data_IF_523496955832
#
_entry.id   IF_523496955832
#
_cell.length_a   1.000
_cell.length_b   1.000
_cell.length_c   1.000
_cell.angle_alpha   90.00
_cell.angle_beta   90.00
_cell.angle_gamma   90.00
#
_symmetry.space_group_name_H-M   'P 1'
#
loop_
_entity.id
_entity.type
_entity.pdbx_description
1 polymer ?
#
# COMPACT_ATOMS: atom_id res chain seq x y z
N UNK A 1 -7.03 14.45 -6.63
CA UNK A 1 -7.03 13.13 -5.84
C UNK A 1 -7.24 11.61 -6.63
N UNK A 2 -6.69 10.39 -6.26
CA UNK A 2 -6.10 9.24 -7.16
C UNK A 2 -7.59 9.10 -7.49
N UNK A 3 -8.86 9.07 -6.41
CA UNK A 3 -10.49 9.07 -6.76
C UNK A 3 -10.85 10.03 -8.33
N UNK A 4 -10.32 11.10 -8.24
CA UNK A 4 -10.56 12.09 -9.40
C UNK A 4 -9.96 11.75 -10.67
N UNK A 5 -8.77 11.90 -10.24
CA UNK A 5 -7.93 11.15 -11.46
C UNK A 5 -8.13 9.41 -12.12
N UNK A 6 -8.64 9.03 -11.23
CA UNK A 6 -8.99 7.29 -11.84
C UNK A 6 -10.25 7.29 -12.72
N UNK A 7 -11.22 8.31 -11.66
CA UNK A 7 -12.60 8.25 -12.26
C UNK A 7 -12.22 9.41 -13.43
N UNK A 8 -11.99 10.00 -13.58
CA UNK A 8 -11.83 11.22 -14.74
C UNK A 8 -11.07 10.08 -15.90
N UNK A 9 -10.65 9.20 -15.93
CA UNK A 9 -10.06 8.22 -17.23
C UNK A 9 -11.00 7.11 -17.04
N UNK A 10 -12.20 6.67 -16.96
CA UNK A 10 -13.33 6.21 -16.87
C UNK A 10 -13.59 5.18 -15.95
N UNK A 11 -12.91 4.90 -14.67
CA UNK A 11 -12.53 3.81 -13.73
C UNK A 11 -13.79 4.11 -12.73
N UNK A 12 -14.04 2.77 -12.52
CA UNK A 12 -15.03 2.60 -11.25
C UNK A 12 -14.07 2.83 -10.20
N UNK A 13 -13.90 3.28 -9.32
CA UNK A 13 -13.18 3.52 -8.17
C UNK A 13 -13.72 3.43 -6.78
N UNK A 14 -12.70 2.53 -6.47
CA UNK A 14 -13.66 1.88 -4.67
C UNK A 14 -12.30 1.72 -4.10
N UNK A 15 -12.23 2.94 -3.14
CA UNK A 15 -11.74 3.25 -2.03
C UNK A 15 -12.01 2.94 -0.34
N UNK A 16 -11.04 1.64 0.15
CA UNK A 16 -11.23 0.95 1.17
C UNK A 16 -10.65 1.76 2.63
N UNK A 17 -10.91 2.26 3.69
CA UNK A 17 -10.51 2.89 4.91
C UNK A 17 -10.15 1.09 5.40
N UNK A 18 -9.06 0.75 5.50
CA UNK A 18 -8.92 -0.10 6.16
C UNK A 18 -9.32 -0.45 8.15
N UNK A 19 -9.37 -1.55 8.20
CA UNK A 19 -9.62 -1.58 10.03
C UNK A 19 -8.51 -1.00 10.53
N UNK A 20 -9.08 -0.31 11.74
CA UNK A 20 -8.82 0.98 12.21
C UNK A 20 -8.05 2.02 11.63
N UNK A 21 -8.73 2.47 10.59
CA UNK A 21 -8.55 3.66 9.38
C UNK A 21 -9.92 4.06 9.22
N UNK A 22 -9.81 5.86 9.12
CA UNK A 22 -11.14 6.26 8.65
C UNK A 22 -11.92 5.99 9.50
N UNK A 23 -13.09 5.39 8.85
CA UNK A 23 -14.38 5.31 9.35
C UNK A 23 -14.95 3.66 9.51
N UNK A 24 -13.48 3.03 8.74
CA UNK A 24 -13.60 1.75 9.50
C UNK A 24 -13.33 1.20 10.81
N UNK A 25 -13.85 -0.09 11.37
CA UNK A 25 -14.01 -0.32 12.51
C UNK A 25 -12.42 -0.69 13.14
N UNK A 26 -12.49 0.44 14.84
CA UNK A 26 -11.44 0.62 15.30
C UNK A 26 -11.13 -0.43 16.45
N UNK A 27 -10.32 -1.56 15.99
CA UNK A 27 -9.95 -2.92 16.88
C UNK A 27 -8.76 -2.41 17.76
N UNK A 28 -8.61 -3.11 18.80
CA UNK A 28 -7.54 -2.73 19.75
C UNK A 28 -6.43 -3.71 20.03
N UNK A 29 -7.14 -5.23 19.26
CA UNK A 29 -6.48 -6.08 19.65
C UNK A 29 -5.22 -6.88 18.77
N UNK A 30 -4.14 -6.91 18.90
CA UNK A 30 -3.25 -7.00 17.61
C UNK A 30 -3.36 -8.11 17.08
N UNK A 31 -4.21 -9.31 16.61
CA UNK A 31 -4.81 -9.96 15.87
C UNK A 31 -5.26 -10.27 15.28
N UNK A 32 -5.97 -8.82 15.22
CA UNK A 32 -6.86 -7.99 14.41
C UNK A 32 -6.08 -7.88 12.86
N UNK A 33 -5.16 -7.17 13.23
CA UNK A 33 -4.18 -6.96 12.16
C UNK A 33 -3.13 -7.63 11.76
N UNK A 34 -3.61 -8.22 10.69
CA UNK A 34 -2.42 -9.20 9.63
C UNK A 34 -2.34 -8.62 8.72
N UNK A 35 -1.52 -8.75 7.49
CA UNK A 35 -2.10 -8.42 6.11
C UNK A 35 -2.77 -9.46 5.62
N UNK A 36 -2.75 -10.76 5.74
CA UNK A 36 -3.51 -11.91 5.66
C UNK A 36 -5.55 -11.11 5.93
N UNK A 37 -5.24 -10.78 6.72
CA UNK A 37 -6.80 -10.43 7.27
C UNK A 37 -7.22 -9.33 6.57
N UNK A 38 -6.34 -8.52 5.97
CA UNK A 38 -6.59 -7.14 5.72
C UNK A 38 -6.99 -7.40 4.46
N UNK A 39 -5.87 -8.43 3.37
CA UNK A 39 -5.94 -8.63 2.48
C UNK A 39 -7.52 -9.10 1.90
N UNK A 40 -7.75 -10.13 3.07
CA UNK A 40 -9.05 -11.00 3.46
C UNK A 40 -10.56 -9.83 3.14
N UNK A 41 -10.08 -8.60 3.32
CA UNK A 41 -11.17 -7.50 3.74
C UNK A 41 -11.26 -7.36 2.56
N UNK A 42 -10.43 -6.74 1.66
CA UNK A 42 -10.19 -6.05 0.38
C UNK A 42 -10.98 -7.30 -0.59
N UNK A 43 -10.84 -8.72 -0.51
CA UNK A 43 -11.15 -9.73 -1.31
C UNK A 43 -13.07 -9.92 -0.94
N UNK A 44 -13.17 -9.61 0.29
CA UNK A 44 -14.24 -9.66 0.90
C UNK A 44 -15.79 -8.15 0.26
N UNK A 45 -14.91 -7.28 0.33
CA UNK A 45 -15.53 -6.01 -0.09
C UNK A 45 -15.49 -6.37 -2.04
N UNK A 46 -14.64 -6.89 -2.53
CA UNK A 46 -15.43 -7.01 -4.02
C UNK A 46 -16.26 -8.13 -4.41
N UNK A 47 -16.57 -9.26 -3.28
CA UNK A 47 -17.18 -9.65 -3.71
C UNK A 47 -18.87 -8.92 -3.01
N UNK A 48 -18.60 -8.13 -2.25
CA UNK A 48 -19.79 -7.31 -1.75
C UNK A 48 -20.34 -6.59 -2.67
N UNK A 49 -19.76 -5.94 -3.53
CA UNK A 49 -19.73 -5.35 -4.77
C UNK A 49 -19.87 -6.16 -6.32
N UNK A 50 -19.85 -7.32 -6.14
CA UNK A 50 -20.42 -8.21 -7.24
C UNK A 50 -19.51 -8.16 -8.22
N UNK A 51 -17.81 -7.87 -8.05
CA UNK A 51 -16.90 -7.33 -8.48
C UNK A 51 -16.10 -8.85 -8.60
N UNK A 52 -15.93 -9.52 -9.94
CA UNK A 52 -15.35 -10.54 -10.19
C UNK A 52 -13.87 -10.30 -10.34
N UNK A 53 -12.90 -9.25 -10.93
CA UNK A 53 -11.87 -8.81 -10.89
C UNK A 53 -11.85 -7.21 -11.05
N UNK A 54 -10.58 -6.85 -10.77
CA UNK A 54 -9.99 -5.86 -10.32
C UNK A 54 -8.54 -5.00 -10.42
N UNK A 55 -8.27 -3.89 -10.97
CA UNK A 55 -7.28 -3.22 -10.67
C UNK A 55 -7.08 -3.02 -9.32
N UNK A 56 -6.02 -3.43 -8.67
CA UNK A 56 -5.05 -2.66 -7.08
C UNK A 56 -4.30 -1.90 -7.32
N UNK A 57 -4.19 -0.68 -6.75
CA UNK A 57 -3.43 0.09 -6.07
C UNK A 57 -3.00 0.17 -4.77
N UNK A 58 -1.82 -0.14 -4.54
CA UNK A 58 -1.68 -0.23 -2.75
C UNK A 58 -0.59 0.76 -2.79
N UNK A 59 -0.53 1.20 -1.63
CA UNK A 59 0.87 2.26 -0.90
C UNK A 59 0.98 2.10 -0.36
N UNK A 60 2.54 2.00 0.16
CA UNK A 60 3.25 1.50 1.39
C UNK A 60 2.53 0.20 2.23
N UNK A 61 1.98 0.40 3.43
CA UNK A 61 1.17 -0.39 3.88
C UNK A 61 0.18 -1.30 3.23
N UNK A 62 -0.62 -0.53 2.20
CA UNK A 62 -1.68 -0.90 1.18
C UNK A 62 -0.45 -1.80 0.48
N UNK A 63 0.47 -1.53 -0.05
CA UNK A 63 1.45 -2.38 -0.87
C UNK A 63 1.54 -3.45 -0.38
N UNK A 64 1.96 -4.27 0.81
CA UNK A 64 1.73 -5.26 1.32
C UNK A 64 0.40 -5.76 1.55
N UNK A 65 -0.91 -5.06 1.45
CA UNK A 65 -2.00 -5.89 1.67
C UNK A 65 -2.63 -6.29 0.01
N UNK A 66 -1.93 -4.97 -0.83
CA UNK A 66 -2.53 -5.79 -1.94
C UNK A 66 -1.26 -6.84 -2.55
N UNK A 67 -0.10 -6.69 -2.37
CA UNK A 67 1.09 -7.83 -2.77
C UNK A 67 0.39 -9.30 -2.00
N UNK A 68 -0.37 -9.27 -0.91
CA UNK A 68 -0.81 -10.30 -0.29
C UNK A 68 -2.46 -11.09 -0.85
N UNK A 69 -3.10 -9.94 -1.10
CA UNK A 69 -4.11 -10.18 -1.92
C UNK A 69 -3.91 -11.14 -3.44
N UNK A 70 -3.16 -10.36 -4.44
CA UNK A 70 -2.96 -11.16 -5.13
C UNK A 70 -1.85 -12.85 -5.22
N UNK A 71 -1.42 -12.75 -4.05
CA UNK A 71 -0.82 -14.16 -3.71
C UNK A 71 -1.68 -15.00 -3.15
N UNK A 72 -2.48 -14.29 -2.54
CA UNK A 72 -3.95 -15.51 -1.80
C UNK A 72 -4.69 -15.55 -3.30
N UNK A 73 -5.36 -14.46 -3.95
CA UNK A 73 -6.13 -14.48 -5.02
C UNK A 73 -5.97 -13.82 -6.26
N UNK A 74 -4.75 -14.44 -7.35
CA UNK A 74 -4.42 -13.68 -8.53
C UNK A 74 -5.34 -13.73 -9.00
N UNK A 75 -6.45 -14.52 -9.32
CA UNK A 75 -7.77 -14.40 -10.94
C UNK A 75 -8.53 -13.08 -10.01
N UNK A 76 -8.22 -12.62 -8.74
CA UNK A 76 -9.49 -11.23 -8.80
C UNK A 76 -8.82 -9.98 -8.79
N UNK A 77 -7.44 -10.30 -9.42
CA UNK A 77 -6.48 -9.42 -9.99
C UNK A 77 -6.43 -8.72 -11.45
N UNK A 78 -6.51 -8.19 -12.00
CA UNK A 78 -6.16 -7.81 -13.38
C UNK A 78 -4.83 -7.17 -13.65
N UNK A 79 -4.29 -6.20 -13.00
CA UNK A 79 -3.18 -5.59 -12.45
C UNK A 79 -3.02 -4.73 -11.30
N UNK A 80 -1.67 -4.95 -10.83
CA UNK A 80 -1.00 -5.08 -9.67
C UNK A 80 -0.25 -3.44 -9.40
N UNK A 81 0.02 -2.77 -8.81
CA UNK A 81 0.18 -1.30 -8.05
C UNK A 81 1.22 -1.22 -7.36
N UNK A 82 2.27 -1.69 -6.62
CA UNK A 82 2.76 -1.61 -5.71
C UNK A 82 3.68 -0.11 -5.47
N UNK A 83 2.65 1.17 -4.61
CA UNK A 83 3.51 2.25 -4.41
C UNK A 83 4.19 2.53 -3.14
N UNK A 84 5.24 3.10 -2.75
CA UNK A 84 6.13 3.44 -1.68
C UNK A 84 6.28 2.29 -1.04
N UNK A 85 6.75 1.17 -1.57
CA UNK A 85 7.01 0.49 -0.99
C UNK A 85 8.42 -0.68 -2.49
N UNK A 86 9.46 -0.60 -1.89
CA UNK A 86 10.43 -1.83 -2.71
C UNK A 86 11.05 -2.20 -2.20
N UNK A 87 12.44 -2.40 -1.74
CA UNK A 87 13.87 -3.29 -1.36
C UNK A 87 12.58 -4.01 -0.34
N UNK A 88 12.44 -2.70 0.86
CA UNK A 88 12.03 -2.73 2.32
C UNK A 88 10.77 -3.84 2.59
N UNK A 89 9.94 -3.87 1.13
CA UNK A 89 8.98 -5.30 1.40
C UNK A 89 9.72 -6.65 1.66
N UNK A 90 10.93 -6.82 1.38
CA UNK A 90 11.77 -8.11 1.78
C UNK A 90 12.66 -7.84 3.32
N UNK A 91 12.29 -7.00 3.71
CA UNK A 91 12.60 -6.77 5.08
C UNK A 91 12.01 -6.70 6.35
N UNK A 92 12.12 -7.14 7.22
CA UNK A 92 11.43 -6.75 9.00
C UNK A 92 11.65 -4.79 8.83
N UNK A 93 10.70 -4.46 9.41
CA UNK A 93 11.08 -2.91 9.33
C UNK A 93 11.39 -2.55 10.76
N UNK A 94 12.80 -2.71 10.86
CA UNK A 94 13.44 -2.00 11.92
C UNK A 94 12.36 -0.67 12.34
N UNK A 95 12.15 -0.07 13.33
CA UNK A 95 11.60 0.92 13.46
C UNK A 95 9.71 1.28 14.02
N UNK A 96 9.31 0.09 13.96
CA UNK A 96 7.59 -0.04 14.56
C UNK A 96 7.01 0.37 15.78
N UNK A 97 8.32 0.12 17.06
CA UNK A 97 8.31 0.31 18.19
C UNK A 97 8.52 1.92 18.46
N UNK A 98 9.43 2.68 17.85
CA UNK A 98 9.40 4.10 17.75
C UNK A 98 8.03 5.08 17.29
N UNK A 99 7.48 4.41 16.20
CA UNK A 99 6.20 4.88 15.53
C UNK A 99 4.76 4.86 17.03
N UNK A 100 4.94 3.23 17.20
CA UNK A 100 3.98 2.96 17.51
C UNK A 100 3.86 3.83 19.08
N UNK A 101 4.99 3.77 19.71
CA UNK A 101 5.38 5.06 20.68
C UNK A 101 5.07 6.23 20.59
N UNK A 102 5.52 6.95 19.69
CA UNK A 102 4.90 7.98 19.10
C UNK A 102 3.56 8.30 19.06
N UNK A 103 2.80 7.43 18.43
CA UNK A 103 0.99 7.35 17.94
C UNK A 103 0.41 7.56 19.88
N UNK A 104 1.17 6.59 20.77
CA UNK A 104 0.48 6.84 22.12
C UNK A 104 1.51 7.84 22.76
N UNK A 105 1.51 8.80 22.41
CA UNK A 105 3.00 9.94 23.30
C UNK A 105 1.49 10.60 23.64
N UNK A 106 1.70 11.48 24.80
CA UNK A 106 0.75 12.44 25.45
C UNK A 106 0.56 13.61 24.29
N UNK A 107 1.81 13.88 24.07
CA UNK A 107 2.35 15.09 22.87
C UNK A 107 3.35 14.99 21.61
N UNK A 108 2.87 15.37 20.13
CA UNK A 108 3.57 15.26 19.43
C UNK A 108 5.02 15.82 19.82
N UNK A 109 5.10 16.74 20.66
CA UNK A 109 6.26 17.27 21.13
C UNK A 109 7.49 16.60 21.76
N UNK A 110 6.80 15.36 22.72
CA UNK A 110 7.29 14.23 23.10
C UNK A 110 8.04 13.20 22.25
N UNK A 111 7.67 13.82 21.00
CA UNK A 111 8.46 12.54 19.68
C UNK A 111 9.82 12.83 19.26
N UNK A 112 10.65 12.82 20.00
CA UNK A 112 12.06 12.83 19.07
C UNK A 112 12.78 12.17 18.25
N UNK A 113 12.16 10.72 17.77
CA UNK A 113 12.47 10.33 16.61
C UNK A 113 11.77 11.36 15.46
N UNK A 114 12.54 11.90 14.33
CA UNK A 114 12.38 12.88 13.04
C UNK A 114 10.99 11.64 12.38
N UNK A 115 11.47 10.54 12.21
CA UNK A 115 10.21 9.47 11.42
C UNK A 115 9.48 9.40 11.79
N UNK A 116 9.33 8.84 13.44
CA UNK A 116 7.83 8.61 13.67
C UNK A 116 7.20 10.13 14.08
N UNK A 117 7.89 11.05 14.48
CA UNK A 117 6.96 12.31 14.28
C UNK A 117 6.43 12.57 13.27
N UNK A 118 7.08 12.64 12.17
CA UNK A 118 6.10 12.83 10.81
C UNK A 118 4.60 11.51 10.60
N UNK A 119 4.66 10.30 11.38
CA UNK A 119 3.83 9.79 10.75
C UNK A 119 2.49 10.23 12.06
N UNK A 120 3.13 10.72 13.20
CA UNK A 120 2.34 10.90 14.23
C UNK A 120 1.60 12.32 13.97
N UNK A 121 2.48 13.22 13.44
CA UNK A 121 1.55 14.28 12.53
C UNK A 121 0.88 14.26 11.82
N UNK A 122 1.26 12.89 10.50
CA UNK A 122 -0.06 13.05 9.80
C UNK A 122 -1.70 12.06 10.34
N UNK A 123 -1.02 11.23 11.31
CA UNK A 123 -2.27 10.32 12.08
C UNK A 123 -2.99 11.88 12.79
N UNK A 124 -2.48 12.56 13.59
CA UNK A 124 -3.20 14.04 14.21
C UNK A 124 -3.99 14.64 12.56
N UNK A 125 -3.40 14.71 11.72
CA UNK A 125 -4.29 15.54 10.93
C UNK A 125 -4.98 14.93 9.92
N UNK A 126 -5.29 13.32 10.45
CA UNK A 126 -6.06 13.45 9.43
C UNK A 126 -7.13 12.45 10.47
N UNK A 127 -7.60 12.79 11.63
CA UNK A 127 -7.75 12.95 12.90
C UNK A 127 -8.16 11.02 12.99
N UNK A 128 -7.02 10.50 12.81
CA UNK A 128 -7.27 9.30 13.06
C UNK A 128 -7.33 8.31 14.35
N UNK A 129 -7.50 7.22 14.93
CA UNK A 129 -7.51 6.37 16.04
C UNK A 129 -6.38 6.18 16.04
N UNK A 130 -5.40 7.03 17.08
CA UNK A 130 -3.84 7.04 17.81
C UNK A 130 -3.92 5.67 18.18
N UNK A 131 -4.86 4.50 18.79
CA UNK A 131 -4.54 3.25 19.58
C UNK A 131 -4.56 2.77 18.14
N UNK A 132 -5.29 2.56 17.68
CA UNK A 132 -5.83 1.58 16.66
C UNK A 132 -4.95 1.41 15.63
N UNK A 133 -4.06 2.73 15.51
CA UNK A 133 -3.14 2.64 14.97
C UNK A 133 -1.80 1.87 15.26
N UNK A 134 -1.62 2.41 16.56
CA UNK A 134 -0.36 1.96 17.57
C UNK A 134 -0.10 0.36 17.39
N UNK A 135 -1.57 0.10 17.39
CA UNK A 135 -1.71 -1.86 17.39
C UNK A 135 -1.38 -2.04 15.68
N UNK A 136 -2.02 -1.49 15.20
CA UNK A 136 -1.73 -2.12 13.48
C UNK A 136 -0.37 -1.70 13.12
N UNK A 137 0.37 -0.58 13.35
CA UNK A 137 1.91 -1.06 12.98
C UNK A 137 2.54 -1.60 13.51
N UNK A 138 2.22 -1.97 14.58
CA UNK A 138 3.15 -3.43 14.59
C UNK A 138 3.15 -4.68 14.49
N UNK A 139 1.59 -4.68 13.30
CA UNK A 139 1.62 -6.38 13.22
C UNK A 139 1.67 -6.54 11.62
N UNK A 140 1.71 -5.44 10.60
CA UNK A 140 1.77 -5.57 9.38
C UNK A 140 3.25 -5.23 8.56
N UNK A 141 4.18 -5.26 9.42
CA UNK A 141 5.54 -5.19 8.60
C UNK A 141 6.49 -6.41 8.96
N UNK A 142 5.93 -7.48 8.96
CA UNK A 142 6.56 -8.62 8.82
C UNK A 142 7.10 -9.25 7.22
N UNK A 143 8.80 -9.04 6.64
CA UNK A 143 8.81 -9.10 5.23
C UNK A 143 8.23 -10.01 4.54
N UNK A 144 7.98 -9.69 3.60
CA UNK A 144 7.25 -10.88 2.31
C UNK A 144 8.49 -11.50 1.64
N UNK A 145 8.31 -13.15 1.73
CA UNK A 145 9.42 -13.79 1.73
C UNK A 145 9.59 -13.51 0.37
N UNK A 146 11.24 -13.91 -0.87
CA UNK A 146 11.32 -13.66 -1.80
C UNK A 146 10.71 -14.55 -2.65
N UNK A 147 10.87 -15.90 -2.47
CA UNK A 147 9.88 -16.79 -2.81
C UNK A 147 8.05 -16.45 -3.26
N UNK A 148 8.03 -15.93 -2.38
CA UNK A 148 6.75 -15.17 -2.54
C UNK A 148 6.30 -14.44 -3.61
N UNK A 149 7.07 -13.33 -3.54
CA UNK A 149 7.01 -11.96 -4.67
C UNK A 149 7.16 -12.84 -6.24
N UNK A 150 8.40 -13.50 -6.01
CA UNK A 150 8.60 -14.27 -7.36
C UNK A 150 7.39 -14.79 -7.99
N UNK A 151 6.16 -15.05 -6.94
CA UNK A 151 4.87 -16.17 -7.70
C UNK A 151 4.10 -14.97 -8.03
N UNK A 152 4.07 -13.57 -8.12
CA UNK A 152 3.22 -12.62 -8.20
C UNK A 152 3.04 -13.04 -9.82
N UNK A 153 2.43 -13.62 -10.47
CA UNK A 153 1.69 -13.44 -12.32
C UNK A 153 1.38 -12.46 -12.92
N UNK A 154 0.59 -11.66 -11.93
CA UNK A 154 -0.32 -10.53 -12.74
C UNK A 154 0.64 -9.23 -13.26
N UNK A 155 0.33 -8.64 -14.09
CA UNK A 155 0.85 -7.36 -14.44
C UNK A 155 1.56 -6.87 -13.50
N UNK A 156 2.27 -6.08 -13.39
CA UNK A 156 2.58 -5.52 -11.96
C UNK A 156 3.78 -4.26 -12.44
N UNK A 157 3.73 -2.82 -11.72
CA UNK A 157 3.92 -1.89 -11.53
C UNK A 157 4.49 -1.78 -10.27
N UNK A 158 5.74 -1.88 -10.20
CA UNK A 158 6.46 -1.18 -8.43
C UNK A 158 6.79 0.50 -8.54
N UNK A 159 6.49 1.09 -7.90
CA UNK A 159 7.17 2.85 -7.72
C UNK A 159 7.75 3.09 -6.41
N UNK A 160 8.53 3.79 -6.25
CA UNK A 160 8.65 3.95 -5.25
C UNK A 160 9.68 5.80 -5.63
N UNK A 161 9.77 6.58 -4.62
CA UNK A 161 10.62 8.11 -4.43
C UNK A 161 12.01 7.81 -4.52
N UNK A 162 12.67 8.18 -4.88
CA UNK A 162 14.21 8.67 -5.21
C UNK A 162 14.87 8.44 -3.97
N UNK A 163 14.30 9.42 -2.92
CA UNK A 163 14.49 9.62 -1.87
C UNK A 163 13.69 9.00 -0.58
N UNK A 164 13.14 8.24 -1.36
CA UNK A 164 12.02 7.31 -0.15
C UNK A 164 12.51 6.29 0.65
N UNK A 165 13.50 6.68 1.86
CA UNK A 165 14.17 5.41 2.57
C UNK A 165 13.38 4.70 3.24
N UNK A 166 12.22 4.58 3.25
CA UNK A 166 11.12 3.83 4.05
C UNK A 166 11.01 2.43 2.91
N UNK A 167 10.43 2.84 1.52
CA UNK A 167 10.17 2.55 0.69
C UNK A 167 11.58 1.60 0.01
N UNK A 168 12.50 2.36 -0.10
CA UNK A 168 13.93 1.45 -0.77
C UNK A 168 13.59 1.36 -2.31
N UNK A 169 14.59 1.20 -3.15
CA UNK A 169 14.61 1.37 -4.36
C UNK A 169 13.52 0.29 -5.44
N UNK A 170 12.53 0.93 -5.97
CA UNK A 170 11.60 0.65 -6.60
C UNK A 170 11.93 -0.86 -7.33
N UNK A 171 13.42 -0.65 -8.33
CA UNK A 171 13.83 -1.91 -9.24
C UNK A 171 14.08 -2.95 -8.64
N UNK A 172 14.42 -3.16 -7.18
CA UNK A 172 15.31 -4.31 -6.24
C UNK A 172 13.94 -5.63 -6.25
N UNK A 173 12.63 -4.77 -6.19
CA UNK A 173 11.59 -5.56 -6.08
C UNK A 173 10.97 -5.89 -7.44
N UNK A 174 10.90 -4.77 -8.25
CA UNK A 174 10.45 -5.21 -9.82
C UNK A 174 11.18 -6.45 -10.11
N UNK A 175 12.31 -6.70 -10.07
CA UNK A 175 13.22 -7.13 -10.51
C UNK A 175 13.42 -9.22 -10.18
N UNK A 176 12.27 -8.97 -8.50
CA UNK A 176 11.41 -9.97 -8.72
C UNK A 176 10.58 -10.65 -9.35
N UNK A 177 10.03 -9.68 -9.81
CA UNK A 177 8.28 -10.21 -10.19
C UNK A 177 8.47 -10.13 -11.94
N UNK A 178 8.04 -11.26 -12.16
CA UNK A 178 8.46 -11.23 -13.97
C UNK A 178 7.22 -10.73 -14.56
N UNK A 179 8.11 -10.42 -15.09
CA UNK A 179 6.96 -9.12 -16.01
C UNK A 179 6.85 -7.59 -15.86
N UNK A 180 7.23 -7.80 -14.48
CA UNK A 180 6.67 -6.03 -13.78
C UNK A 180 7.58 -5.11 -13.96
N UNK A 181 7.09 -3.73 -14.06
CA UNK A 181 7.83 -2.92 -14.43
C UNK A 181 8.05 -2.08 -12.94
N UNK A 182 9.05 -1.42 -13.03
CA UNK A 182 9.95 -0.47 -12.36
C UNK A 182 9.47 1.48 -12.33
N UNK A 183 9.06 2.18 -11.59
CA UNK A 183 8.77 3.89 -11.46
C UNK A 183 9.70 3.78 -10.63
N UNK A 184 10.70 4.65 -10.56
CA UNK A 184 11.14 5.81 -10.02
C UNK A 184 10.74 7.28 -9.80
N UNK A 185 10.03 7.71 -8.48
CA UNK A 185 9.30 9.01 -9.40
C UNK A 185 10.65 10.40 -8.50
N UNK A 186 11.30 10.45 -9.31
CA UNK A 186 12.37 11.64 -9.02
C UNK A 186 12.45 12.86 -8.07
N UNK A 187 13.24 12.32 -7.00
CA UNK A 187 13.45 13.66 -5.81
C UNK A 187 12.02 13.39 -4.42
N UNK A 188 10.91 12.39 -4.82
CA UNK A 188 10.16 12.39 -3.90
C UNK A 188 10.64 11.52 -2.56
N UNK A 189 10.06 11.72 -1.38
CA UNK A 189 10.27 11.21 -0.33
C UNK A 189 9.25 10.33 0.10
N UNK A 190 8.54 9.37 0.61
CA UNK A 190 7.65 8.49 1.25
C UNK A 190 6.51 9.59 0.94
N UNK A 191 6.37 10.36 1.60
CA UNK A 191 5.31 11.24 1.49
C UNK A 191 4.85 11.98 0.73
N UNK A 192 5.13 12.50 -0.18
CA UNK A 192 5.47 13.14 -1.25
C UNK A 192 4.98 12.47 -2.82
N UNK A 193 5.55 11.21 -2.67
CA UNK A 193 5.50 10.15 -3.79
C UNK A 193 3.99 10.00 -4.02
N UNK A 194 3.04 9.79 -3.10
CA UNK A 194 1.94 9.34 -3.50
C UNK A 194 0.87 10.21 -3.64
N UNK A 195 1.17 11.73 -3.48
CA UNK A 195 0.43 12.47 -4.57
C UNK A 195 1.27 13.02 -5.52
N UNK A 196 2.62 12.14 -5.90
CA UNK A 196 3.05 13.25 -7.35
C UNK A 196 1.97 12.64 -8.55
N UNK A 197 2.45 13.81 -9.03
CA UNK A 197 1.61 13.81 -10.84
C UNK A 197 2.40 12.72 -11.73
N UNK A 198 3.47 12.82 -11.93
CA UNK A 198 4.11 11.42 -12.36
C UNK A 198 4.03 10.28 -12.39
N UNK A 199 4.00 9.77 -10.93
CA UNK A 199 3.43 8.88 -10.12
C UNK A 199 1.82 8.29 -10.97
N UNK A 200 1.11 9.12 -10.49
CA UNK A 200 -0.38 9.04 -11.46
C UNK A 200 -0.34 9.09 -12.60
N UNK A 201 0.53 9.58 -13.27
CA UNK A 201 0.90 9.59 -14.77
C UNK A 201 1.04 8.07 -15.28
N UNK A 202 2.44 7.52 -14.74
CA UNK A 202 3.01 6.07 -14.76
C UNK A 202 1.80 5.08 -14.85
N UNK A 203 0.85 5.32 -13.72
CA UNK A 203 0.05 4.23 -13.29
C UNK A 203 -1.19 4.27 -14.09
N UNK A 204 -1.80 5.77 -14.73
CA UNK A 204 -2.70 5.32 -15.55
C UNK A 204 -2.22 4.73 -17.02
N UNK A 205 -1.46 5.39 -17.17
CA UNK A 205 -0.32 4.83 -18.47
C UNK A 205 -0.43 3.34 -18.55
N UNK A 206 0.22 2.35 -16.96
CA UNK A 206 -0.05 1.37 -16.33
C UNK A 206 -1.20 0.34 -16.81
N UNK A 207 -2.18 1.14 -16.34
CA UNK A 207 -3.67 0.61 -16.00
C UNK A 207 -4.10 0.69 -17.63
N UNK A 208 -4.17 1.60 -18.34
CA UNK A 208 -4.79 1.65 -19.83
C UNK A 208 -4.29 0.78 -20.80
N UNK A 209 -2.86 0.05 -21.06
CA UNK A 209 -2.09 -0.62 -21.57
C UNK A 209 -3.21 -2.12 -21.78
N UNK A 210 -3.23 -2.52 -22.87
CA UNK A 210 -4.63 -3.39 -23.33
C UNK A 210 -3.97 -4.68 -22.47
N UNK A 211 -4.34 -5.29 -21.99
CA UNK A 211 -4.24 -6.86 -21.77
C UNK A 211 -4.45 -7.83 -22.86
N UNK A 212 -3.81 -7.85 -24.07
CA UNK A 212 -4.07 -8.84 -25.03
C UNK A 212 -5.34 -9.12 -24.91
N UNK A 213 -6.00 -8.66 -25.41
CA UNK A 213 -7.47 -8.79 -26.12
C UNK A 213 -8.99 -9.14 -25.06
N UNK A 214 -8.45 -9.11 -23.71
CA UNK A 214 -9.77 -9.03 -22.89
C UNK A 214 -9.97 -7.55 -22.27
N UNK A 215 -11.34 -7.10 -22.60
CA UNK A 215 -11.74 -6.13 -21.64
C UNK A 215 -12.09 -6.66 -21.02
N UNK A 216 -11.88 -6.15 -19.20
CA UNK A 216 -12.88 -6.44 -17.87
C UNK A 216 -14.50 -5.80 -18.13
N UNK A 217 -15.30 -7.13 -17.89
CA UNK A 217 -16.58 -6.61 -17.62
C UNK A 217 -17.02 -5.98 -17.11
#
# INVERSE_FOLDING_TARGET
SWVRDLAGAGYRVVAIDNRGHGRSEKLYVPEAYSREIMAEDARRLLDHLGIGTAHVIGYSMGARIAATLVLAHPERIGRLVLGGLGHNMLRAMAGTGPIAQALLAPSIDDVVNPTARTFRAFADQTRSDLKALAVCVRQIRDPVPREEIGRIAVPTLVAAGTNDVIAGPAHILSDLIPGSESFEIAGRDHMRAVGDRSFKTAVLNFLERDAGGAALP
#
